data_IF_824305050658
#
_entry.id   IF_824305050658
#
_cell.length_a   1.000
_cell.length_b   1.000
_cell.length_c   1.000
_cell.angle_alpha   90.00
_cell.angle_beta   90.00
_cell.angle_gamma   90.00
#
_symmetry.space_group_name_H-M   'P 1'
#
loop_
_entity.id
_entity.type
_entity.pdbx_description
1 polymer ?
#
# COMPACT_ATOMS: atom_id res chain seq x y z
N UNK A 1 8.38 -12.99 -17.66
CA UNK A 1 7.26 -12.93 -17.65
C UNK A 1 6.85 -12.07 -17.43
N UNK A 2 5.67 -11.49 -17.90
CA UNK A 2 4.52 -10.25 -17.39
C UNK A 2 3.35 -10.59 -16.73
N UNK A 3 2.77 -9.80 -16.07
CA UNK A 3 1.12 -10.39 -15.65
C UNK A 3 1.04 -8.87 -15.42
N UNK A 4 -0.72 -8.70 -15.85
CA UNK A 4 -1.14 -7.43 -15.56
C UNK A 4 -2.36 -7.86 -14.23
N UNK A 5 -2.21 -6.86 -13.77
CA UNK A 5 -3.09 -7.07 -12.28
C UNK A 5 -3.96 -5.75 -12.29
N UNK A 6 -5.46 -5.84 -12.30
CA UNK A 6 -6.44 -4.38 -12.82
C UNK A 6 -7.29 -4.60 -11.37
N UNK A 7 -7.67 -3.22 -11.15
CA UNK A 7 -8.52 -2.73 -10.06
C UNK A 7 -9.88 -1.85 -10.52
N UNK A 8 -10.35 -1.30 -9.31
CA UNK A 8 -11.02 -0.16 -10.25
C UNK A 8 -11.60 0.68 -9.56
N UNK A 9 -12.04 1.90 -9.36
CA UNK A 9 -12.23 2.83 -8.50
C UNK A 9 -12.99 3.37 -9.49
N UNK A 10 -14.31 3.82 -8.79
CA UNK A 10 -15.84 4.32 -8.89
C UNK A 10 -16.35 5.28 -8.27
N UNK A 11 -16.87 6.70 -8.87
CA UNK A 11 -16.90 6.90 -7.89
C UNK A 11 -18.43 6.98 -7.59
N UNK A 12 -18.39 7.48 -5.89
CA UNK A 12 -19.63 6.95 -5.11
C UNK A 12 -20.03 8.13 -4.76
N UNK A 13 -19.52 9.33 -4.46
CA UNK A 13 -20.59 10.69 -4.13
C UNK A 13 -19.05 12.02 -5.06
N UNK A 14 -19.47 13.13 -4.19
CA UNK A 14 -18.91 14.07 -4.58
C UNK A 14 -16.92 14.35 -4.69
N UNK A 15 -16.88 13.81 -3.32
CA UNK A 15 -15.38 13.32 -2.60
C UNK A 15 -15.07 12.07 -3.09
N UNK A 16 -16.12 10.79 -2.34
CA UNK A 16 -15.99 9.92 -2.59
C UNK A 16 -15.40 8.72 -3.19
N UNK A 17 -15.05 7.89 -3.66
CA UNK A 17 -14.96 6.77 -4.61
C UNK A 17 -14.63 5.63 -3.87
N UNK A 18 -15.29 4.33 -4.70
CA UNK A 18 -15.10 2.87 -4.04
C UNK A 18 -13.63 2.39 -4.75
N UNK A 19 -12.99 1.75 -4.54
CA UNK A 19 -11.76 1.06 -5.39
C UNK A 19 -12.54 -0.87 -5.07
N UNK A 20 -12.13 -1.56 -5.75
CA UNK A 20 -13.00 -2.72 -5.91
C UNK A 20 -11.62 -3.76 -6.55
N UNK A 21 -11.39 -4.60 -5.69
CA UNK A 21 -10.71 -5.57 -6.06
C UNK A 21 -10.79 -6.80 -5.30
N UNK A 22 -10.74 -7.85 -6.55
CA UNK A 22 -12.08 -9.07 -6.72
C UNK A 22 -12.63 -9.15 -6.31
N UNK A 23 -13.34 -9.42 -4.56
CA UNK A 23 -14.82 -9.66 -3.94
C UNK A 23 -13.93 -8.09 -2.84
N UNK A 24 -13.13 -7.47 -2.81
CA UNK A 24 -13.31 -6.95 -1.84
C UNK A 24 -13.33 -5.68 -2.42
N UNK A 25 -13.60 -4.29 -1.41
CA UNK A 25 -13.67 -2.80 -1.70
C UNK A 25 -13.10 -2.50 -0.37
N UNK A 26 -13.13 -0.75 -0.85
CA UNK A 26 -12.33 0.52 0.06
C UNK A 26 -13.05 1.58 -0.09
N UNK A 27 -13.60 2.45 0.16
CA UNK A 27 -13.59 3.97 0.02
C UNK A 27 -12.02 4.86 0.48
N UNK A 28 -12.12 5.68 -0.21
CA UNK A 28 -11.47 6.64 -0.20
C UNK A 28 -11.72 8.23 -0.76
N UNK A 29 -11.30 9.05 0.01
CA UNK A 29 -11.69 10.23 0.24
C UNK A 29 -10.85 10.69 1.08
N UNK A 30 -10.90 12.35 0.69
CA UNK A 30 -10.33 13.38 2.02
C UNK A 30 -10.91 13.64 3.46
N UNK A 31 -10.18 13.73 4.38
CA UNK A 31 -10.68 14.16 5.83
C UNK A 31 -11.44 16.06 5.74
N UNK A 32 -12.54 16.15 6.30
CA UNK A 32 -13.31 16.78 5.95
C UNK A 32 -12.89 18.25 6.06
N UNK A 33 -11.58 18.62 6.79
CA UNK A 33 -10.75 20.12 6.02
C UNK A 33 -10.28 19.87 5.07
N UNK A 34 -9.75 18.97 3.80
CA UNK A 34 -9.66 19.07 3.01
C UNK A 34 -10.95 19.18 1.55
N UNK A 35 -11.88 19.21 2.22
CA UNK A 35 -12.75 19.18 1.28
C UNK A 35 -13.51 18.17 1.01
N UNK A 36 -12.92 17.02 1.82
CA UNK A 36 -14.12 15.65 1.65
C UNK A 36 -14.76 15.51 3.22
N UNK A 37 -15.66 14.44 2.79
CA UNK A 37 -16.32 14.01 4.16
C UNK A 37 -15.85 12.89 4.80
N UNK A 38 -14.45 12.37 4.90
CA UNK A 38 -13.74 11.61 5.66
C UNK A 38 -14.39 9.90 5.97
N UNK A 39 -15.10 9.63 4.57
CA UNK A 39 -15.93 8.44 4.58
C UNK A 39 -14.66 6.88 4.47
N UNK A 40 -13.43 7.59 3.91
CA UNK A 40 -12.18 6.99 4.04
C UNK A 40 -11.06 7.27 4.30
N UNK A 41 -9.93 6.43 4.21
CA UNK A 41 -8.70 7.01 3.96
C UNK A 41 -8.49 7.62 2.36
N UNK A 42 -7.26 8.20 2.66
CA UNK A 42 -7.02 9.42 1.12
C UNK A 42 -6.07 8.55 0.46
N UNK A 43 -5.81 8.51 -1.01
CA UNK A 43 -5.38 7.75 -1.79
C UNK A 43 -3.71 7.65 -1.23
N UNK A 44 -2.97 8.58 -0.50
CA UNK A 44 -1.93 8.63 -0.17
C UNK A 44 -1.81 7.41 0.74
N UNK A 45 -2.28 7.55 1.68
CA UNK A 45 -2.49 7.09 3.13
C UNK A 45 -3.06 5.45 2.99
N UNK A 46 -3.44 4.83 1.30
CA UNK A 46 -3.54 4.06 0.86
C UNK A 46 -2.45 3.41 0.08
N UNK A 47 -1.80 4.41 0.16
CA UNK A 47 -0.24 4.03 -0.37
C UNK A 47 0.71 2.93 0.37
N UNK A 48 0.70 3.87 1.31
CA UNK A 48 1.40 3.40 2.73
C UNK A 48 0.88 2.64 3.32
N UNK A 49 -0.36 1.92 3.53
CA UNK A 49 -0.76 0.81 4.16
C UNK A 49 -1.27 -0.28 3.05
N UNK A 50 -0.51 0.00 1.91
CA UNK A 50 -0.41 -1.07 0.51
C UNK A 50 1.15 -1.34 0.67
N UNK A 51 2.03 -0.58 1.08
CA UNK A 51 3.58 -0.81 1.93
C UNK A 51 3.84 -1.72 2.96
N UNK A 52 2.43 -1.39 3.57
CA UNK A 52 3.04 -1.72 5.27
C UNK A 52 2.66 -3.39 5.33
N UNK A 53 0.87 -3.36 4.42
CA UNK A 53 0.31 -4.68 4.43
C UNK A 53 1.47 -5.60 3.46
N UNK A 54 1.47 -5.10 2.28
CA UNK A 54 2.34 -6.19 1.45
C UNK A 54 3.36 -6.49 2.30
N UNK A 55 4.29 -5.97 2.96
CA UNK A 55 5.65 -6.20 3.47
C UNK A 55 5.37 -7.18 5.32
N UNK A 56 4.10 -6.88 5.64
CA UNK A 56 3.43 -7.71 6.69
C UNK A 56 3.24 -9.07 6.40
N UNK A 57 2.55 -9.29 4.83
CA UNK A 57 1.91 -10.32 4.44
C UNK A 57 3.08 -11.19 4.49
N UNK A 58 4.30 -11.14 3.81
CA UNK A 58 5.48 -11.78 3.58
C UNK A 58 6.57 -12.33 4.54
N UNK A 59 6.41 -10.75 5.52
CA UNK A 59 6.67 -11.24 7.00
C UNK A 59 5.83 -12.31 7.99
N UNK A 60 4.53 -12.42 7.59
CA UNK A 60 3.88 -13.23 8.76
C UNK A 60 4.30 -14.45 7.62
N UNK A 61 4.23 -14.44 6.46
CA UNK A 61 4.60 -15.53 5.70
C UNK A 61 5.66 -16.76 5.95
N UNK A 62 6.61 -15.41 6.17
CA UNK A 62 8.33 -16.24 6.51
C UNK A 62 8.15 -16.85 8.18
N UNK A 63 7.53 -16.23 8.96
CA UNK A 63 6.96 -16.57 10.44
C UNK A 63 7.08 -18.00 10.39
N UNK A 64 5.68 -18.07 9.43
CA UNK A 64 5.08 -19.33 9.48
C UNK A 64 6.02 -20.28 9.01
N UNK A 65 6.46 -20.38 8.00
CA UNK A 65 7.29 -21.31 7.16
C UNK A 65 8.69 -21.79 7.91
N UNK A 66 9.21 -20.99 8.83
CA UNK A 66 10.27 -21.04 9.79
C UNK A 66 9.36 -21.72 11.51
N UNK A 67 8.23 -21.70 11.44
CA UNK A 67 8.25 -22.04 12.99
C UNK A 67 8.60 -21.05 13.80
N UNK A 68 8.84 -19.95 13.77
CA UNK A 68 9.46 -19.04 14.31
C UNK A 68 8.86 -18.05 15.22
N UNK A 69 9.49 -18.28 16.57
CA UNK A 69 9.02 -17.95 17.79
C UNK A 69 8.49 -16.56 17.83
N UNK A 70 7.87 -15.89 16.68
CA UNK A 70 7.57 -14.45 16.94
C UNK A 70 6.30 -14.25 17.03
N UNK A 71 5.64 -13.43 17.54
CA UNK A 71 4.09 -12.91 18.02
C UNK A 71 3.87 -11.30 18.03
N UNK A 72 3.02 -10.83 18.11
CA UNK A 72 2.32 -9.36 18.15
C UNK A 72 3.38 -8.52 17.60
N UNK A 73 3.31 -8.88 16.18
CA UNK A 73 3.81 -7.85 15.46
C UNK A 73 3.23 -6.92 14.80
N UNK A 74 3.93 -5.57 14.78
CA UNK A 74 3.43 -4.16 14.33
C UNK A 74 4.14 -3.73 13.43
N UNK A 75 4.05 -3.08 12.34
CA UNK A 75 4.67 -2.31 11.65
C UNK A 75 3.93 -1.11 11.30
N UNK A 76 5.08 0.19 11.68
CA UNK A 76 4.47 1.39 11.17
C UNK A 76 5.25 1.86 10.22
N UNK A 77 4.31 2.57 9.58
CA UNK A 77 5.46 2.79 8.14
C UNK A 77 4.91 5.00 7.98
N UNK A 78 6.42 5.32 8.44
CA UNK A 78 6.53 6.69 8.31
C UNK A 78 6.66 6.75 6.68
N UNK A 79 6.41 8.48 6.22
CA UNK A 79 6.59 8.88 5.15
C UNK A 79 6.94 10.10 5.29
N UNK A 80 7.47 10.71 4.21
CA UNK A 80 8.27 11.70 4.18
C UNK A 80 7.47 12.77 3.26
N UNK A 81 6.73 13.86 3.21
CA UNK A 81 5.80 14.43 2.52
C UNK A 81 6.95 15.76 2.18
N UNK A 82 7.24 15.88 0.67
CA UNK A 82 7.78 17.10 0.01
C UNK A 82 7.51 17.71 -1.06
N UNK A 83 8.20 18.79 -1.57
CA UNK A 83 8.58 18.88 -2.46
C UNK A 83 7.62 19.85 -3.31
N UNK A 84 7.39 20.36 -4.79
CA UNK A 84 6.44 20.98 -5.28
C UNK A 84 6.63 20.58 -6.82
N UNK A 85 5.64 19.84 -7.32
CA UNK A 85 4.52 19.07 -6.49
C UNK A 85 4.80 18.43 -5.43
N UNK A 86 4.16 18.38 -4.62
CA UNK A 86 4.20 16.89 -3.06
C UNK A 86 4.59 16.00 -3.74
N UNK A 87 4.90 15.15 -3.25
CA UNK A 87 5.31 13.67 -3.17
C UNK A 87 5.80 12.93 -2.09
N UNK A 88 5.86 11.81 -2.20
CA UNK A 88 6.65 11.27 -0.82
C UNK A 88 8.03 10.53 -1.31
N UNK A 89 9.15 11.26 -0.66
CA UNK A 89 10.53 11.43 -1.02
C UNK A 89 11.16 10.70 -0.02
N UNK A 90 10.10 9.47 1.30
CA UNK A 90 11.51 8.41 1.59
C UNK A 90 10.55 7.54 2.62
N UNK A 91 10.37 6.30 2.87
CA UNK A 91 9.73 5.53 3.78
C UNK A 91 10.76 4.78 4.13
N UNK A 92 9.65 4.44 5.94
CA UNK A 92 10.28 4.05 6.65
C UNK A 92 9.09 3.03 7.45
N UNK A 93 10.21 2.27 7.45
CA UNK A 93 9.26 0.70 8.25
C UNK A 93 9.74 0.31 9.45
N UNK A 94 9.00 0.61 10.74
CA UNK A 94 9.41 0.52 12.22
C UNK A 94 8.85 -1.33 12.85
N UNK A 95 9.54 -1.95 12.64
CA UNK A 95 9.02 -3.32 12.80
C UNK A 95 8.96 -3.57 14.63
N UNK A 96 8.04 -4.02 15.05
CA UNK A 96 7.97 -4.57 16.68
C UNK A 96 7.59 -5.58 16.89
N UNK A 97 8.00 -6.78 17.51
CA UNK A 97 7.10 -7.66 17.45
C UNK A 97 8.18 -9.00 19.20
N UNK A 98 7.11 -9.39 19.62
CA UNK A 98 7.01 -10.47 20.80
C UNK A 98 8.28 -11.60 20.39
N UNK A 99 10.25 -11.16 20.64
CA UNK A 99 11.00 -12.05 20.16
C UNK A 99 12.21 -11.91 20.91
N UNK A 100 11.92 -13.11 21.59
CA UNK A 100 13.72 -12.82 22.28
C UNK A 100 15.09 -12.88 21.79
N UNK A 101 14.89 -13.33 20.27
CA UNK A 101 16.42 -13.37 19.27
C UNK A 101 15.93 -12.58 18.26
N UNK A 102 16.10 -10.78 18.50
CA UNK A 102 16.51 -10.13 17.65
C UNK A 102 16.86 -10.14 16.28
N UNK A 103 18.19 -11.13 16.20
CA UNK A 103 19.37 -11.55 15.00
C UNK A 103 18.26 -12.45 14.16
N UNK A 104 17.42 -13.44 15.35
CA UNK A 104 16.29 -13.86 14.29
C UNK A 104 15.21 -12.98 13.79
N UNK A 105 14.60 -11.81 14.01
CA UNK A 105 13.65 -11.00 14.23
C UNK A 105 14.35 -10.18 12.40
N UNK A 106 15.52 -9.79 12.86
CA UNK A 106 15.77 -8.79 11.56
C UNK A 106 16.35 -9.99 10.00
N UNK A 107 16.94 -11.26 10.30
CA UNK A 107 16.82 -12.07 9.36
C UNK A 107 15.70 -11.93 8.84
N UNK A 108 14.09 -12.16 9.39
CA UNK A 108 13.02 -12.46 8.76
C UNK A 108 12.52 -10.97 8.19
N UNK A 109 12.77 -10.11 8.57
CA UNK A 109 12.52 -8.42 8.39
C UNK A 109 13.51 -8.58 6.80
N UNK A 110 14.79 -8.88 6.64
CA UNK A 110 14.97 -8.66 5.35
C UNK A 110 14.55 -9.92 4.82
N UNK A 111 14.45 -11.24 4.86
CA UNK A 111 13.63 -11.73 3.48
C UNK A 111 12.05 -11.27 3.41
N UNK A 112 11.12 -10.73 3.93
CA UNK A 112 10.32 -10.32 3.87
C UNK A 112 10.66 -8.85 2.99
N UNK A 113 11.19 -8.20 3.09
CA UNK A 113 11.60 -6.49 2.19
C UNK A 113 12.15 -7.29 1.16
N UNK A 114 12.87 -8.26 0.75
CA UNK A 114 13.05 -8.55 -0.69
C UNK A 114 12.05 -8.62 -1.37
N UNK A 115 11.14 -9.67 -0.82
CA UNK A 115 9.63 -9.90 -1.24
C UNK A 115 8.96 -9.51 -1.83
N UNK A 116 8.96 -8.06 -0.88
CA UNK A 116 7.83 -6.83 -1.14
C UNK A 116 7.77 -6.22 -2.21
N UNK A 117 6.44 -6.54 -2.65
CA UNK A 117 6.31 -5.86 -4.24
C UNK A 117 6.01 -4.37 -4.44
N UNK A 118 5.41 -4.07 -3.09
CA UNK A 118 5.30 -2.54 -3.33
C UNK A 118 6.63 -1.95 -3.05
N UNK A 119 7.43 -2.39 -2.00
CA UNK A 119 9.13 -1.82 -1.67
C UNK A 119 9.17 -1.92 -2.75
N UNK A 120 9.59 -2.82 -3.65
CA UNK A 120 10.58 -3.36 -4.60
C UNK A 120 10.26 -2.20 -6.25
N UNK A 121 8.79 -1.52 -6.18
CA UNK A 121 7.95 -0.80 -6.68
C UNK A 121 8.01 0.77 -6.36
N UNK A 122 8.32 0.74 -5.60
CA UNK A 122 8.59 2.39 -4.96
C UNK A 122 10.13 2.47 -5.12
N UNK A 123 11.05 1.72 -5.59
CA UNK A 123 12.18 1.85 -5.19
C UNK A 123 12.30 2.03 -7.07
N UNK A 124 11.84 1.66 -7.57
CA UNK A 124 11.51 2.07 -9.12
C UNK A 124 11.26 3.24 -9.93
N UNK A 125 11.47 3.67 -10.76
CA UNK A 125 10.81 4.32 -11.50
C UNK A 125 9.90 3.64 -12.79
N UNK A 126 8.73 4.29 -12.71
CA UNK A 126 7.67 3.55 -13.71
C UNK A 126 7.18 4.38 -14.24
N UNK A 127 6.56 4.39 -16.16
CA UNK A 127 5.89 5.18 -16.43
C UNK A 127 4.72 4.92 -15.99
N UNK A 128 3.86 6.64 -15.95
CA UNK A 128 2.20 6.39 -15.03
C UNK A 128 1.86 7.59 -16.49
N UNK A 129 0.97 6.68 -17.32
CA UNK A 129 0.19 7.27 -18.38
C UNK A 129 -1.37 7.39 -18.28
N UNK A 130 -1.47 7.91 -17.84
CA UNK A 130 -3.39 8.50 -18.32
C UNK A 130 -3.93 8.87 -19.52
N UNK A 131 -5.27 8.08 -19.63
CA UNK A 131 -6.12 7.85 -20.66
C UNK A 131 -7.33 8.11 -20.25
N UNK A 132 -8.21 8.71 -21.26
CA UNK A 132 -9.49 9.16 -21.04
C UNK A 132 -10.11 9.03 -22.10
N UNK A 133 -11.23 7.96 -21.57
CA UNK A 133 -12.05 7.24 -22.25
C UNK A 133 -13.54 7.74 -22.13
N UNK A 134 -14.10 8.21 -22.66
CA UNK A 134 -15.69 9.53 -22.49
C UNK A 134 -16.66 8.17 -22.34
N UNK A 135 -17.74 8.36 -21.72
CA UNK A 135 -18.52 7.24 -21.63
C UNK A 135 -19.55 8.04 -22.98
N UNK A 136 -19.61 9.26 -23.67
CA UNK A 136 -20.56 9.80 -23.94
C UNK A 136 -20.01 9.24 -25.49
N UNK A 137 -18.94 8.97 -26.28
CA UNK A 137 -18.59 8.86 -26.95
C UNK A 137 -19.37 7.47 -27.62
N UNK A 138 -19.54 7.44 -28.86
CA UNK A 138 -20.13 6.42 -29.32
C UNK A 138 -19.44 5.02 -29.57
N UNK A 139 -19.35 4.00 -29.28
CA UNK A 139 -18.61 2.85 -29.69
C UNK A 139 -18.91 2.55 -31.29
N UNK A 140 -17.84 2.05 -32.16
CA UNK A 140 -17.96 1.71 -33.44
C UNK A 140 -17.42 0.60 -33.57
#
# INVERSE_FOLDING_TARGET
>A
MSQTITVAVLQEGPSTSVGTTRTHSVRVDRPSEKGGTDQGPMGGELLLLGLGGCFMSNLLAAIKARKAPVSEVQTMVDATLEGNPKHFTAYTLRVTARCEDRDLLEKLVTIAERGCIVANSLREAAPITFVVENLDTPHR
#
